data_IF_618563029715
#
_entry.id   IF_618563029715
#
_cell.length_a   1.000
_cell.length_b   1.000
_cell.length_c   1.000
_cell.angle_alpha   90.00
_cell.angle_beta   90.00
_cell.angle_gamma   90.00
#
_symmetry.space_group_name_H-M   'P 1'
#
loop_
_entity.id
_entity.type
_entity.pdbx_description
1 polymer ?
#
# COMPACT_ATOMS: atom_id res chain seq x y z
N UNK A 1 17.13 -3.59 41.30
CA UNK A 1 18.04 -2.74 40.56
C UNK A 1 17.80 -2.52 38.96
N UNK A 2 16.30 -1.96 38.10
CA UNK A 2 16.28 -1.79 37.37
C UNK A 2 17.11 -1.75 36.32
N UNK A 3 17.96 -2.43 35.20
CA UNK A 3 19.03 -2.05 34.92
C UNK A 3 18.07 -1.80 33.28
N UNK A 4 17.02 -1.33 32.84
CA UNK A 4 16.76 -1.23 31.55
C UNK A 4 17.87 -0.92 30.60
N UNK A 5 18.29 -2.12 29.73
CA UNK A 5 18.61 -1.61 28.42
C UNK A 5 18.82 -0.82 27.08
N UNK A 6 18.99 0.36 27.78
CA UNK A 6 18.78 1.51 26.72
C UNK A 6 18.18 1.10 25.18
N UNK A 7 18.32 -0.02 24.88
CA UNK A 7 17.79 -0.47 23.12
C UNK A 7 16.21 -0.87 23.49
N UNK A 8 16.33 -1.73 25.22
CA UNK A 8 14.40 -2.08 25.28
C UNK A 8 14.05 -0.58 25.21
N UNK A 9 14.52 0.24 26.05
CA UNK A 9 13.35 1.85 25.96
C UNK A 9 13.07 2.22 24.82
N UNK A 10 14.42 2.28 23.76
CA UNK A 10 14.33 2.68 22.29
C UNK A 10 13.43 1.83 21.80
N UNK A 11 13.27 0.98 21.79
CA UNK A 11 12.35 -0.43 20.82
C UNK A 11 10.88 -0.37 22.05
N UNK A 12 11.00 -0.18 22.87
CA UNK A 12 9.12 -0.16 23.23
C UNK A 12 8.42 1.81 23.00
N UNK A 13 9.28 2.29 23.00
CA UNK A 13 8.91 3.64 22.43
C UNK A 13 8.53 4.03 20.73
N UNK A 14 9.60 3.12 20.47
CA UNK A 14 9.20 3.17 18.88
C UNK A 14 7.98 2.57 18.47
N UNK A 15 8.03 1.08 18.75
CA UNK A 15 7.06 0.53 19.05
C UNK A 15 5.38 1.14 19.27
N UNK A 16 5.68 1.70 20.54
CA UNK A 16 3.97 2.39 21.26
C UNK A 16 3.77 3.66 20.83
N UNK A 17 4.97 4.48 19.70
CA UNK A 17 4.76 5.76 18.77
C UNK A 17 4.63 5.34 17.23
N UNK A 18 4.73 4.01 16.74
CA UNK A 18 4.55 3.47 15.55
C UNK A 18 3.35 2.26 15.38
N UNK A 19 2.95 1.66 16.01
CA UNK A 19 1.90 0.81 16.67
C UNK A 19 0.66 1.00 16.94
N UNK A 20 -0.36 1.04 15.64
CA UNK A 20 -1.67 0.56 17.09
C UNK A 20 -2.74 -0.17 16.82
N UNK A 21 -3.55 -0.90 17.67
CA UNK A 21 -4.67 -1.89 17.32
C UNK A 21 -6.02 -1.15 17.31
N UNK A 22 -7.06 -1.65 16.26
CA UNK A 22 -7.84 -0.91 15.96
C UNK A 22 -8.96 -1.81 17.00
N UNK A 23 -10.37 -1.40 16.52
CA UNK A 23 -11.43 -1.92 17.49
C UNK A 23 -11.83 -3.13 17.09
N UNK A 24 -11.70 -3.78 15.92
CA UNK A 24 -11.59 -4.89 15.08
C UNK A 24 -10.40 -5.64 15.68
N UNK A 25 -9.34 -5.63 16.56
CA UNK A 25 -8.21 -6.57 16.58
C UNK A 25 -7.43 -6.11 15.63
N UNK A 26 -7.46 -5.35 14.21
CA UNK A 26 -6.49 -5.43 13.40
C UNK A 26 -5.08 -4.35 13.80
N UNK A 27 -4.05 -4.42 13.51
CA UNK A 27 -3.18 -3.80 14.02
C UNK A 27 -2.18 -2.65 12.37
N UNK A 28 -2.34 -1.63 13.25
CA UNK A 28 -2.37 -0.55 12.31
C UNK A 28 -0.69 -0.24 12.23
N UNK A 29 0.56 -0.67 11.34
CA UNK A 29 1.86 -0.45 11.66
C UNK A 29 2.47 0.72 10.60
N UNK A 30 3.39 1.67 11.10
CA UNK A 30 3.79 3.05 10.17
C UNK A 30 4.77 1.76 9.22
N UNK A 31 4.56 2.63 8.14
CA UNK A 31 5.74 2.03 6.72
C UNK A 31 6.57 2.21 7.50
N UNK A 32 7.92 1.11 7.19
CA UNK A 32 9.45 1.44 7.97
C UNK A 32 10.26 2.47 7.22
N UNK A 33 10.44 3.73 7.38
CA UNK A 33 11.39 4.46 6.40
C UNK A 33 12.36 4.48 7.80
N UNK A 34 13.47 4.13 6.65
CA UNK A 34 14.93 4.66 7.81
C UNK A 34 14.99 5.95 7.87
N UNK A 35 15.44 6.73 9.04
CA UNK A 35 15.12 7.97 9.50
C UNK A 35 15.64 9.39 9.03
N UNK A 36 17.05 8.40 8.52
CA UNK A 36 17.79 9.43 7.19
C UNK A 36 17.84 9.30 6.27
N UNK A 37 17.07 8.84 5.70
CA UNK A 37 16.24 8.54 4.05
C UNK A 37 14.68 9.16 4.38
N UNK A 38 15.06 10.26 4.16
CA UNK A 38 13.77 10.82 3.32
C UNK A 38 13.25 10.56 1.90
N UNK A 39 12.26 9.78 2.05
CA UNK A 39 11.86 8.92 0.66
C UNK A 39 11.33 9.74 -0.75
N UNK A 40 12.19 9.59 -1.58
CA UNK A 40 12.73 10.85 -2.67
C UNK A 40 11.72 9.88 -3.93
N UNK A 41 10.03 10.48 -3.65
CA UNK A 41 9.09 9.80 -4.88
C UNK A 41 9.18 10.71 -5.93
N UNK A 42 10.35 11.31 -6.38
CA UNK A 42 10.07 12.23 -7.71
C UNK A 42 9.69 11.70 -8.38
N UNK A 43 8.96 12.09 -10.16
CA UNK A 43 8.45 11.16 -10.50
C UNK A 43 7.24 10.10 -10.59
N UNK A 44 7.07 9.63 -9.45
CA UNK A 44 6.25 8.78 -9.18
C UNK A 44 4.90 9.00 -10.01
N UNK A 45 4.50 10.09 -10.02
CA UNK A 45 2.99 10.15 -10.79
C UNK A 45 3.33 9.98 -12.09
N UNK A 46 4.58 10.11 -13.04
CA UNK A 46 4.84 10.25 -14.27
C UNK A 46 4.62 8.30 -14.30
N UNK A 47 5.37 7.83 -13.74
CA UNK A 47 5.49 6.53 -13.55
C UNK A 47 4.12 5.89 -13.38
N UNK A 48 3.50 5.93 -12.52
CA UNK A 48 2.16 5.81 -12.34
C UNK A 48 1.09 5.86 -13.48
N UNK A 49 1.79 7.08 -14.18
CA UNK A 49 0.71 7.23 -15.46
C UNK A 49 1.15 6.50 -16.50
N UNK A 50 2.40 6.26 -16.61
CA UNK A 50 2.51 5.37 -17.74
C UNK A 50 2.39 3.91 -17.34
N UNK A 51 2.13 3.45 -16.14
CA UNK A 51 1.90 1.97 -16.16
C UNK A 51 -0.27 2.06 -16.01
N UNK A 52 -0.75 3.43 -15.58
CA UNK A 52 -2.09 2.61 -15.96
C UNK A 52 -2.04 3.37 -17.45
N UNK A 53 -1.51 3.51 -18.47
CA UNK A 53 -2.12 3.93 -19.51
C UNK A 53 -1.69 2.53 -20.22
N UNK A 54 -0.70 1.93 -19.94
CA UNK A 54 -0.69 0.13 -20.50
C UNK A 54 -1.63 -0.99 -19.84
N UNK A 55 -1.99 -0.40 -18.48
CA UNK A 55 -2.99 -1.08 -18.31
C UNK A 55 -4.77 -1.30 -18.75
N UNK A 56 -4.32 0.30 -19.10
CA UNK A 56 -6.03 0.95 -19.76
C UNK A 56 -6.09 -0.04 -21.26
N UNK A 57 -4.52 0.01 -21.75
CA UNK A 57 -4.76 -0.78 -23.26
C UNK A 57 -4.75 -2.36 -23.59
N UNK A 58 -4.53 -2.71 -21.62
CA UNK A 58 -4.73 -4.13 -21.72
C UNK A 58 -5.80 -4.64 -21.75
N UNK A 59 -6.76 -4.14 -20.43
CA UNK A 59 -8.03 -4.28 -20.60
C UNK A 59 -9.07 -3.64 -21.50
N UNK A 60 -8.54 -3.13 -22.65
CA UNK A 60 -9.61 -2.57 -23.61
C UNK A 60 -9.40 -3.77 -24.60
N UNK A 61 -7.99 -4.67 -24.49
CA UNK A 61 -7.52 -5.58 -25.31
C UNK A 61 -8.21 -7.19 -25.02
N UNK A 62 -8.31 -7.58 -23.76
CA UNK A 62 -8.36 -8.74 -23.03
C UNK A 62 -9.45 -8.62 -22.40
N UNK A 63 -10.80 -9.20 -22.30
CA UNK A 63 -11.95 -9.10 -21.92
C UNK A 63 -11.81 -9.94 -19.88
N UNK A 64 -11.41 -10.78 -20.38
CA UNK A 64 -11.35 -11.86 -19.18
C UNK A 64 -10.60 -11.23 -17.99
N UNK A 65 -9.14 -10.52 -18.26
CA UNK A 65 -8.16 -9.86 -17.36
C UNK A 65 -9.26 -8.63 -16.77
N UNK A 66 -9.88 -7.97 -17.91
CA UNK A 66 -10.70 -6.60 -17.39
C UNK A 66 -11.57 -7.30 -16.49
N UNK A 67 -12.48 -8.16 -16.94
CA UNK A 67 -13.64 -8.28 -15.65
C UNK A 67 -13.01 -9.12 -14.45
N UNK A 68 -12.04 -9.58 -14.24
CA UNK A 68 -11.38 -10.41 -13.22
C UNK A 68 -10.68 -8.67 -12.36
N UNK A 69 -9.91 -7.70 -12.91
CA UNK A 69 -9.25 -6.65 -12.88
C UNK A 69 -10.42 -5.89 -11.50
N UNK A 70 -11.48 -5.58 -12.37
CA UNK A 70 -12.75 -4.61 -11.83
C UNK A 70 -13.40 -5.32 -10.73
N UNK A 71 -13.56 -6.94 -10.81
CA UNK A 71 -13.77 -7.19 -9.36
C UNK A 71 -13.13 -6.82 -8.47
N UNK A 72 -11.76 -7.54 -8.74
CA UNK A 72 -11.27 -7.15 -7.42
C UNK A 72 -10.77 -5.75 -6.90
N UNK A 73 -10.84 -4.63 -7.81
CA UNK A 73 -10.95 -3.12 -7.67
C UNK A 73 -12.36 -3.40 -6.70
N UNK A 74 -13.26 -3.80 -7.21
CA UNK A 74 -14.44 -3.52 -6.28
C UNK A 74 -14.44 -4.25 -4.97
N UNK A 75 -13.88 -5.45 -4.73
CA UNK A 75 -13.94 -6.37 -3.77
C UNK A 75 -12.62 -5.37 -2.65
N UNK A 76 -11.34 -4.60 -2.86
CA UNK A 76 -10.95 -3.99 -2.42
C UNK A 76 -11.21 -2.59 -1.77
N UNK A 77 -12.29 -2.14 -2.51
CA UNK A 77 -13.17 -1.02 -2.07
C UNK A 77 -14.32 -1.79 -0.96
N UNK A 78 -14.89 -2.47 -1.02
CA UNK A 78 -15.94 -3.47 -0.25
C UNK A 78 -15.47 -3.90 0.97
N UNK A 79 -14.11 -4.41 1.20
CA UNK A 79 -12.95 -4.38 2.51
C UNK A 79 -12.49 -2.98 2.64
N UNK A 80 -12.67 -1.60 2.44
CA UNK A 80 -12.08 -0.81 3.01
C UNK A 80 -10.32 -0.85 2.84
N UNK A 81 -9.98 -1.35 2.10
CA UNK A 81 -8.38 -1.62 1.57
C UNK A 81 -8.60 -0.45 0.73
N UNK A 82 -9.24 0.07 0.23
CA UNK A 82 -8.68 1.34 -0.73
C UNK A 82 -9.72 2.30 -0.61
N UNK A 83 -10.07 3.67 -1.28
CA UNK A 83 -11.26 4.51 -1.16
C UNK A 83 -10.71 5.41 -2.38
N UNK A 84 -12.03 6.35 -2.73
CA UNK A 84 -11.66 7.38 -3.70
C UNK A 84 -11.03 8.62 -3.70
N UNK A 85 -9.62 8.50 -3.84
CA UNK A 85 -8.90 9.61 -3.47
C UNK A 85 -9.69 11.20 -3.86
N UNK A 86 -9.97 12.02 -2.80
CA UNK A 86 -10.74 13.55 -2.81
C UNK A 86 -9.68 14.94 -3.15
N UNK A 87 -8.15 14.24 -3.16
CA UNK A 87 -7.42 15.15 -3.26
C UNK A 87 -6.28 14.65 -3.93
N UNK A 88 -5.69 15.26 -4.60
CA UNK A 88 -4.29 15.37 -5.51
C UNK A 88 -3.23 14.28 -4.13
N UNK A 89 -2.68 13.35 -4.58
CA UNK A 89 -1.61 12.53 -3.97
C UNK A 89 -0.29 13.15 -3.85
N UNK A 90 0.41 13.49 -2.44
CA UNK A 90 1.79 13.85 -3.35
C UNK A 90 2.09 12.74 -3.73
N UNK A 91 2.31 11.70 -3.72
CA UNK A 91 2.84 10.21 -4.12
C UNK A 91 2.27 9.62 -4.75
N UNK A 92 2.25 8.53 -5.96
CA UNK A 92 1.33 7.68 -6.35
C UNK A 92 2.00 6.26 -6.55
N UNK A 93 1.70 5.36 -6.23
CA UNK A 93 1.84 3.77 -6.26
C UNK A 93 1.68 3.12 -7.46
N UNK A 94 2.27 3.11 -8.18
CA UNK A 94 2.02 2.04 -9.64
C UNK A 94 1.29 0.76 -9.53
N UNK A 95 0.54 0.74 -9.96
CA UNK A 95 -0.79 -0.28 -9.89
C UNK A 95 -0.64 -1.73 -11.09
N UNK A 96 -0.59 -2.68 -10.91
CA UNK A 96 -0.43 -3.37 -11.99
C UNK A 96 -0.85 -5.00 -11.54
N UNK A 97 -2.02 -5.63 -12.15
CA UNK A 97 -2.81 -6.47 -12.16
C UNK A 97 -2.20 -7.94 -13.17
N UNK A 98 -1.56 -8.92 -12.17
CA UNK A 98 -1.31 -10.04 -12.51
C UNK A 98 -2.33 -11.35 -12.72
N UNK A 99 -2.62 -11.70 -13.43
CA UNK A 99 -3.34 -12.91 -13.75
C UNK A 99 -2.05 -14.36 -13.11
N UNK A 100 -3.08 -15.03 -11.90
CA UNK A 100 -2.41 -16.79 -11.65
C UNK A 100 -3.08 -17.37 -12.14
N UNK A 101 -2.56 -18.61 -13.23
CA UNK A 101 -3.63 -19.56 -13.77
C UNK A 101 -3.55 -21.15 -13.11
N UNK A 102 -3.21 -20.38 -11.35
CA UNK A 102 -3.48 -21.67 -10.51
C UNK A 102 -3.52 -21.21 -9.16
N UNK A 103 -4.39 -21.55 -8.60
CA UNK A 103 -4.85 -21.65 -7.19
C UNK A 103 -3.39 -22.86 -6.57
N UNK A 104 -2.83 -21.86 -5.70
CA UNK A 104 -2.01 -22.49 -4.58
C UNK A 104 -3.10 -22.66 -3.56
#
# INVERSE_FOLDING_TARGET
>A
RNHRDPMHNYAEEHFQKTHSRKSDGSYVVRLPFKPEIKPNFVQSKEIARRRWINLERRLRKDTKFRNLYHLFMQEYLDLDHMEHATSLGLYYIPHFGILRDSPT
#
